data_IF_256371920661
#
_entry.id   IF_256371920661
#
_cell.length_a   1.000
_cell.length_b   1.000
_cell.length_c   1.000
_cell.angle_alpha   90.00
_cell.angle_beta   90.00
_cell.angle_gamma   90.00
#
_symmetry.space_group_name_H-M   'P 1'
#
loop_
_entity.id
_entity.type
_entity.pdbx_description
1 polymer ?
#
# COMPACT_ATOMS: atom_id res chain seq x y z
N UNK A 1 1.58 -48.28 -16.36
CA UNK A 1 2.60 -47.81 -16.18
C UNK A 1 1.81 -46.37 -16.22
N UNK A 2 2.76 -45.76 -15.96
CA UNK A 2 2.26 -44.10 -15.99
C UNK A 2 3.60 -42.93 -16.76
N UNK A 3 3.61 -42.43 -17.77
CA UNK A 3 4.42 -42.17 -18.42
C UNK A 3 5.32 -40.69 -18.08
N UNK A 4 4.71 -39.84 -16.96
CA UNK A 4 5.29 -39.14 -16.64
C UNK A 4 5.30 -38.12 -17.69
N UNK A 5 4.66 -37.99 -18.69
CA UNK A 5 5.18 -36.98 -19.92
C UNK A 5 3.78 -36.45 -20.61
N UNK A 6 2.90 -37.01 -20.98
CA UNK A 6 1.41 -36.80 -21.81
C UNK A 6 0.68 -36.76 -20.68
N UNK A 7 -0.44 -35.81 -20.82
CA UNK A 7 -1.49 -35.60 -19.77
C UNK A 7 -2.73 -35.33 -20.85
N UNK A 8 -3.85 -36.02 -20.28
CA UNK A 8 -5.03 -35.81 -20.85
C UNK A 8 -5.89 -35.36 -19.81
N UNK A 9 -6.12 -34.13 -20.27
CA UNK A 9 -7.11 -33.44 -19.25
C UNK A 9 -8.69 -32.79 -20.11
N UNK A 10 -9.58 -32.97 -18.90
CA UNK A 10 -10.81 -32.39 -20.24
C UNK A 10 -11.93 -33.59 -19.20
N UNK A 11 -13.61 -32.45 -19.88
CA UNK A 11 -14.62 -32.64 -19.42
C UNK A 11 -14.86 -34.31 -20.06
N UNK A 12 -14.84 -35.04 -19.56
CA UNK A 12 -15.72 -36.65 -20.17
C UNK A 12 -16.54 -36.92 -19.32
N UNK A 13 -17.76 -36.96 -19.74
CA UNK A 13 -19.24 -37.18 -19.18
C UNK A 13 -19.35 -38.66 -19.26
N UNK A 14 -18.95 -39.67 -18.34
CA UNK A 14 -19.17 -40.95 -18.31
C UNK A 14 -20.52 -41.98 -17.81
N UNK A 15 -21.89 -40.86 -18.57
CA UNK A 15 -23.35 -41.52 -18.45
C UNK A 15 -23.94 -41.04 -19.73
N UNK A 16 -24.69 -42.02 -19.71
CA UNK A 16 -25.80 -41.55 -21.13
C UNK A 16 -26.32 -40.73 -21.39
N UNK A 17 -25.96 -39.37 -20.70
CA UNK A 17 -26.64 -37.93 -21.29
C UNK A 17 -25.27 -37.59 -22.15
N UNK A 18 -24.45 -38.20 -22.82
CA UNK A 18 -23.27 -37.40 -22.67
C UNK A 18 -23.30 -36.74 -24.29
N UNK A 19 -24.14 -37.20 -25.13
CA UNK A 19 -24.74 -36.78 -26.79
C UNK A 19 -24.86 -35.39 -26.77
N UNK A 20 -25.05 -34.79 -26.16
CA UNK A 20 -25.53 -32.89 -25.88
C UNK A 20 -24.68 -31.96 -25.12
N UNK A 21 -23.44 -32.59 -24.56
CA UNK A 21 -22.12 -32.00 -24.16
C UNK A 21 -21.14 -31.70 -25.04
N UNK A 22 -20.56 -30.24 -25.03
CA UNK A 22 -19.39 -29.77 -25.30
C UNK A 22 -17.82 -30.34 -24.97
N UNK A 23 -17.64 -31.72 -24.54
CA UNK A 23 -16.76 -32.27 -24.37
C UNK A 23 -15.23 -31.53 -24.69
N UNK A 24 -14.47 -30.99 -23.79
CA UNK A 24 -13.28 -30.14 -24.07
C UNK A 24 -12.70 -31.10 -24.24
N UNK A 25 -11.00 -31.82 -24.60
CA UNK A 25 -9.97 -32.50 -24.02
C UNK A 25 -8.90 -32.00 -24.50
N UNK A 26 -7.89 -31.96 -23.60
CA UNK A 26 -6.64 -31.08 -24.19
C UNK A 26 -5.47 -31.94 -23.71
N UNK A 27 -4.99 -32.25 -24.81
CA UNK A 27 -3.55 -33.56 -24.11
C UNK A 27 -2.28 -32.28 -24.41
N UNK A 28 -1.34 -32.38 -23.40
CA UNK A 28 -0.26 -32.03 -22.90
C UNK A 28 0.77 -32.60 -22.83
N UNK A 29 1.53 -32.26 -24.34
CA UNK A 29 2.32 -33.39 -24.23
C UNK A 29 4.24 -32.49 -23.91
N UNK A 30 4.84 -33.66 -23.40
CA UNK A 30 6.03 -32.69 -22.39
C UNK A 30 5.82 -31.45 -21.58
N UNK A 31 4.76 -31.96 -20.83
CA UNK A 31 4.85 -30.68 -19.99
C UNK A 31 4.53 -32.42 -18.62
N UNK A 32 6.23 -32.31 -18.26
CA UNK A 32 6.77 -33.28 -17.05
C UNK A 32 6.34 -32.60 -15.85
N UNK A 33 6.24 -31.11 -16.16
CA UNK A 33 5.58 -30.61 -14.11
C UNK A 33 4.30 -31.47 -13.92
N UNK A 34 3.60 -30.74 -14.72
CA UNK A 34 1.80 -31.18 -15.10
C UNK A 34 1.65 -32.40 -15.04
N UNK A 35 2.29 -33.52 -15.34
CA UNK A 35 2.39 -34.50 -15.18
C UNK A 35 2.52 -35.29 -13.92
N UNK A 36 3.78 -34.95 -13.08
CA UNK A 36 4.00 -34.99 -11.61
C UNK A 36 3.10 -35.00 -10.90
N UNK A 37 2.36 -34.12 -11.23
CA UNK A 37 1.28 -33.39 -10.72
C UNK A 37 -0.09 -34.55 -10.16
N UNK A 38 -0.19 -34.57 -11.18
CA UNK A 38 -1.50 -35.69 -11.62
C UNK A 38 -1.03 -36.89 -11.12
N UNK A 39 0.29 -36.85 -11.33
CA UNK A 39 0.61 -38.19 -10.52
C UNK A 39 0.75 -38.38 -9.40
N UNK A 40 1.03 -37.15 -8.47
CA UNK A 40 0.98 -36.88 -7.02
C UNK A 40 0.11 -37.24 -6.19
N UNK A 41 -1.08 -36.89 -7.18
CA UNK A 41 -2.78 -37.08 -6.44
C UNK A 41 -3.06 -38.19 -6.45
N UNK A 42 -2.87 -38.57 -7.51
CA UNK A 42 -3.32 -40.29 -8.05
C UNK A 42 -2.26 -40.93 -7.00
N UNK A 43 -1.70 -41.09 -6.58
CA UNK A 43 -0.86 -42.05 -5.74
C UNK A 43 -1.25 -40.95 -4.39
N UNK A 44 -1.19 -40.22 -3.67
CA UNK A 44 -2.49 -39.75 -2.73
C UNK A 44 -3.87 -40.64 -2.67
N UNK A 45 -4.27 -40.19 -3.55
CA UNK A 45 -5.39 -41.27 -3.70
C UNK A 45 -5.40 -42.63 -3.33
N UNK A 46 -4.42 -42.99 -4.10
CA UNK A 46 -4.30 -44.80 -4.39
C UNK A 46 -3.78 -44.82 -2.67
N UNK A 47 -2.74 -44.09 -1.88
CA UNK A 47 -2.60 -44.43 -0.61
C UNK A 47 -3.92 -44.39 0.56
N UNK A 48 -4.87 -42.85 0.19
CA UNK A 48 -6.06 -43.23 0.92
C UNK A 48 -7.30 -44.27 1.05
N UNK A 49 -7.03 -45.11 -0.11
CA UNK A 49 -8.10 -46.26 -0.38
C UNK A 49 -7.48 -47.48 -0.47
N UNK A 50 -6.40 -47.44 -0.39
CA UNK A 50 -5.37 -48.98 -0.76
C UNK A 50 -4.04 -48.73 -0.11
N UNK A 51 -4.16 -48.90 1.04
CA UNK A 51 -2.83 -48.16 2.13
C UNK A 51 -2.16 -49.64 2.43
N UNK A 52 -2.11 -50.90 1.65
CA UNK A 52 -1.51 -52.41 1.98
C UNK A 52 -0.84 -52.32 0.53
N UNK A 53 -0.82 -51.66 -0.63
CA UNK A 53 0.07 -51.98 -1.67
C UNK A 53 1.54 -51.62 -1.76
N UNK A 54 2.19 -52.33 -2.14
CA UNK A 54 3.64 -51.68 -1.90
C UNK A 54 4.08 -50.51 -2.41
N UNK A 55 4.60 -49.29 -2.44
CA UNK A 55 4.64 -48.08 -2.86
C UNK A 55 5.65 -48.36 -4.26
N UNK A 56 5.07 -47.83 -5.44
CA UNK A 56 5.87 -47.82 -6.69
C UNK A 56 7.50 -46.51 -6.28
N UNK A 57 8.03 -46.76 -6.57
CA UNK A 57 9.59 -46.03 -5.93
C UNK A 57 9.99 -45.43 -7.43
N UNK A 58 8.78 -44.45 -7.05
CA UNK A 58 9.71 -43.02 -7.41
C UNK A 58 9.12 -42.04 -6.66
N UNK A 59 10.03 -41.72 -5.69
CA UNK A 59 9.72 -40.64 -4.87
C UNK A 59 10.81 -39.11 -5.46
N UNK A 60 10.76 -38.60 -5.88
CA UNK A 60 10.59 -37.04 -6.39
C UNK A 60 10.59 -36.20 -5.50
N UNK A 61 11.50 -35.86 -4.43
CA UNK A 61 11.54 -35.02 -3.34
C UNK A 61 12.42 -33.71 -4.13
N UNK A 62 11.77 -33.08 -4.57
CA UNK A 62 11.36 -31.46 -5.07
C UNK A 62 12.38 -31.17 -4.01
N UNK A 63 11.86 -30.31 -3.13
CA UNK A 63 12.78 -29.45 -2.15
C UNK A 63 14.65 -30.22 -1.90
N UNK A 64 14.40 -30.99 -1.94
CA UNK A 64 15.78 -31.94 -1.45
C UNK A 64 16.35 -31.72 -2.88
N UNK A 65 16.07 -32.17 -4.19
CA UNK A 65 16.25 -31.74 -5.42
C UNK A 65 17.33 -30.42 -5.81
N UNK A 66 16.47 -29.72 -5.17
CA UNK A 66 16.84 -27.68 -5.21
C UNK A 66 17.52 -27.41 -4.28
N UNK A 67 17.46 -28.01 -3.49
CA UNK A 67 18.38 -27.37 -2.31
C UNK A 67 20.09 -28.23 -2.58
N UNK A 68 20.21 -29.35 -3.58
CA UNK A 68 21.24 -30.21 -3.95
C UNK A 68 21.95 -29.28 -5.02
N UNK A 69 20.97 -29.32 -6.10
CA UNK A 69 21.27 -28.09 -7.50
C UNK A 69 21.54 -26.61 -7.10
N UNK A 70 21.51 -26.24 -6.05
CA UNK A 70 21.78 -24.85 -5.42
C UNK A 70 23.32 -25.11 -4.96
N UNK A 71 23.30 -26.42 -3.88
CA UNK A 71 24.46 -26.72 -3.84
C UNK A 71 25.90 -26.67 -4.70
N UNK A 72 25.29 -27.59 -5.55
CA UNK A 72 26.37 -28.40 -6.83
C UNK A 72 26.63 -26.80 -8.01
N UNK A 73 25.78 -25.54 -7.83
CA UNK A 73 25.88 -24.21 -8.52
C UNK A 73 26.89 -23.96 -7.69
N UNK A 74 26.68 -23.90 -6.75
CA UNK A 74 27.89 -23.27 -5.65
C UNK A 74 29.65 -24.33 -5.56
N UNK A 75 29.17 -25.11 -5.90
CA UNK A 75 30.64 -26.02 -6.36
C UNK A 75 31.50 -25.85 -7.99
N UNK A 76 30.25 -25.47 -8.71
CA UNK A 76 30.81 -25.13 -10.04
C UNK A 76 31.40 -23.77 -9.71
N UNK A 77 30.90 -22.82 -9.48
CA UNK A 77 31.57 -21.26 -8.77
C UNK A 77 32.39 -21.22 -8.02
N UNK A 78 32.73 -22.26 -7.18
CA UNK A 78 33.92 -22.18 -6.27
C UNK A 78 35.35 -23.23 -6.94
N UNK A 79 34.70 -24.04 -7.73
CA UNK A 79 35.91 -24.57 -8.86
C UNK A 79 36.12 -26.10 -7.82
N UNK A 80 35.19 -26.33 -7.14
CA UNK A 80 35.41 -27.40 -6.31
C UNK A 80 34.72 -28.86 -6.78
N UNK A 81 35.73 -29.12 -7.89
CA UNK A 81 35.68 -30.23 -8.80
C UNK A 81 35.18 -31.52 -8.36
N UNK A 82 35.52 -31.99 -6.78
CA UNK A 82 35.55 -33.37 -6.13
C UNK A 82 34.04 -33.46 -5.66
N UNK A 83 33.78 -32.61 -4.96
CA UNK A 83 32.26 -32.11 -4.52
C UNK A 83 31.34 -31.94 -5.50
N UNK A 84 31.48 -31.37 -6.47
CA UNK A 84 30.83 -31.65 -7.70
C UNK A 84 30.39 -32.95 -8.26
N UNK A 85 31.65 -33.74 -8.35
CA UNK A 85 31.57 -35.19 -9.18
C UNK A 85 30.39 -35.79 -8.23
N UNK A 86 31.06 -35.52 -6.06
CA UNK A 86 29.95 -36.37 -5.22
C UNK A 86 28.69 -36.09 -5.14
N UNK A 87 28.38 -35.08 -5.25
CA UNK A 87 26.57 -34.14 -5.44
C UNK A 87 26.16 -34.56 -6.88
N UNK A 88 26.73 -34.59 -7.95
CA UNK A 88 26.52 -34.95 -9.06
C UNK A 88 25.64 -36.46 -9.32
N UNK A 89 26.70 -37.28 -8.34
CA UNK A 89 26.03 -38.87 -8.15
C UNK A 89 24.88 -38.69 -7.76
N UNK A 90 24.67 -38.43 -6.66
CA UNK A 90 23.48 -38.36 -6.06
C UNK A 90 21.85 -37.91 -6.68
N UNK A 91 22.43 -37.20 -7.79
CA UNK A 91 21.39 -36.40 -8.45
C UNK A 91 20.56 -37.56 -9.66
N UNK A 92 21.94 -38.79 -10.00
CA UNK A 92 21.22 -39.59 -10.72
C UNK A 92 20.13 -40.95 -10.90
N UNK A 93 19.74 -40.94 -9.28
CA UNK A 93 18.72 -41.51 -9.09
C UNK A 93 17.69 -40.41 -9.89
N UNK A 94 17.72 -39.56 -10.04
CA UNK A 94 16.43 -38.56 -10.49
C UNK A 94 16.27 -38.72 -12.33
N UNK A 95 17.37 -39.20 -12.76
CA UNK A 95 17.63 -38.96 -14.67
C UNK A 95 16.42 -39.48 -15.14
N UNK A 96 14.99 -40.26 -14.91
CA UNK A 96 14.08 -40.10 -15.28
C UNK A 96 13.42 -38.99 -15.67
N UNK A 97 13.43 -38.01 -14.94
CA UNK A 97 13.36 -36.41 -15.07
C UNK A 97 14.22 -35.80 -16.42
N UNK A 98 13.79 -35.34 -17.61
CA UNK A 98 14.53 -35.22 -18.43
C UNK A 98 15.28 -33.74 -17.99
N UNK A 99 14.92 -32.73 -17.22
CA UNK A 99 15.33 -31.47 -16.97
C UNK A 99 16.38 -31.85 -16.00
N UNK A 100 16.37 -32.76 -15.07
CA UNK A 100 17.63 -33.52 -14.32
C UNK A 100 18.86 -33.72 -15.24
N UNK A 101 18.67 -34.86 -15.87
CA UNK A 101 19.02 -35.51 -17.01
C UNK A 101 20.28 -34.22 -17.27
N UNK A 102 19.06 -33.31 -18.17
CA UNK A 102 19.83 -32.05 -19.01
C UNK A 102 21.15 -31.89 -18.17
N UNK A 103 20.67 -31.60 -16.76
CA UNK A 103 21.59 -30.60 -16.13
C UNK A 103 22.48 -31.87 -15.93
N UNK A 104 22.82 -32.88 -15.52
CA UNK A 104 23.89 -33.94 -15.14
C UNK A 104 24.61 -34.17 -16.51
N UNK A 105 24.26 -34.37 -17.56
CA UNK A 105 24.67 -34.25 -19.01
C UNK A 105 25.65 -32.95 -19.14
N UNK A 106 24.95 -31.65 -19.06
CA UNK A 106 26.20 -30.28 -18.70
C UNK A 106 27.26 -30.66 -17.54
N UNK A 107 26.85 -31.04 -16.21
CA UNK A 107 28.19 -31.08 -15.55
C UNK A 107 29.12 -32.56 -16.02
N UNK A 108 28.71 -33.54 -16.39
CA UNK A 108 29.48 -34.68 -16.83
C UNK A 108 30.32 -33.94 -18.20
N UNK A 109 29.68 -33.32 -19.28
CA UNK A 109 30.64 -33.04 -20.08
C UNK A 109 31.34 -31.60 -19.72
N UNK A 110 31.12 -31.35 -18.86
CA UNK A 110 32.34 -29.77 -18.30
C UNK A 110 31.44 -28.76 -18.97
N UNK A 111 30.48 -28.57 -19.53
CA UNK A 111 29.66 -27.67 -19.67
C UNK A 111 29.04 -26.69 -18.92
N UNK A 112 30.40 -25.76 -17.72
CA UNK A 112 29.55 -25.60 -16.38
C UNK A 112 29.18 -24.79 -16.75
N UNK A 113 28.89 -23.74 -17.45
CA UNK A 113 28.09 -22.32 -17.93
C UNK A 113 26.78 -22.32 -18.28
N UNK A 114 26.44 -23.73 -19.16
CA UNK A 114 25.14 -24.18 -19.38
C UNK A 114 24.34 -25.22 -18.59
N UNK A 115 25.21 -25.74 -17.62
CA UNK A 115 24.76 -26.38 -16.30
C UNK A 115 24.84 -25.63 -15.28
N UNK A 116 25.19 -24.27 -15.05
CA UNK A 116 24.53 -22.89 -14.27
C UNK A 116 22.92 -22.66 -14.77
N UNK A 117 23.38 -22.20 -16.25
CA UNK A 117 21.93 -21.58 -16.92
C UNK A 117 20.89 -22.55 -16.83
N UNK A 118 20.93 -24.33 -16.77
CA UNK A 118 19.82 -25.23 -16.92
C UNK A 118 19.54 -25.34 -15.47
N UNK A 119 20.12 -25.77 -14.16
CA UNK A 119 20.12 -25.09 -12.72
C UNK A 119 19.12 -24.22 -12.42
N UNK A 120 19.57 -22.60 -13.00
CA UNK A 120 18.86 -21.73 -12.69
C UNK A 120 17.05 -21.76 -13.58
N UNK A 121 17.27 -22.49 -14.43
CA UNK A 121 15.96 -21.87 -15.35
C UNK A 121 14.92 -23.23 -14.27
N UNK A 122 15.37 -24.36 -14.10
CA UNK A 122 14.84 -25.18 -13.10
C UNK A 122 14.56 -24.61 -11.89
N UNK A 123 15.57 -24.33 -10.93
CA UNK A 123 14.79 -23.47 -9.83
C UNK A 123 14.24 -22.66 -9.84
N UNK A 124 14.46 -21.59 -10.73
CA UNK A 124 13.58 -20.48 -11.07
C UNK A 124 11.70 -20.89 -11.85
N UNK A 125 11.77 -21.83 -12.29
CA UNK A 125 10.30 -22.71 -12.80
C UNK A 125 9.77 -23.15 -11.84
N UNK A 126 10.57 -23.91 -10.95
CA UNK A 126 9.69 -24.58 -9.93
C UNK A 126 9.76 -24.06 -8.51
N UNK A 127 10.31 -22.59 -8.48
CA UNK A 127 10.44 -21.67 -7.28
C UNK A 127 9.20 -20.68 -7.57
N UNK A 128 8.46 -20.60 -9.27
CA UNK A 128 7.20 -20.17 -9.34
C UNK A 128 6.29 -20.71 -9.15
N UNK A 129 6.58 -21.81 -8.79
CA UNK A 129 5.56 -23.00 -8.15
C UNK A 129 5.66 -23.04 -7.05
N UNK A 130 6.10 -22.84 -6.14
CA UNK A 130 6.44 -22.63 -4.88
C UNK A 130 5.98 -22.30 -4.54
N UNK A 131 6.03 -20.29 -4.49
CA UNK A 131 5.13 -19.55 -4.46
C UNK A 131 3.53 -19.54 -5.02
N UNK A 132 3.05 -20.34 -5.71
CA UNK A 132 2.19 -21.19 -5.81
C UNK A 132 1.51 -21.98 -4.98
N UNK A 133 2.29 -22.16 -3.72
CA UNK A 133 1.89 -23.62 -3.05
C UNK A 133 2.12 -23.42 -1.58
N UNK A 134 1.08 -22.26 -1.33
CA UNK A 134 0.52 -21.70 0.18
C UNK A 134 -0.31 -20.70 -0.08
N UNK A 135 -1.96 -21.22 -0.39
CA UNK A 135 -2.64 -20.20 -1.01
C UNK A 135 -2.88 -19.05 -0.05
N UNK A 136 -2.52 -19.36 1.17
CA UNK A 136 -2.50 -18.50 2.40
C UNK A 136 -1.48 -16.92 2.42
N UNK A 137 -0.28 -17.65 1.93
CA UNK A 137 0.73 -16.59 1.91
C UNK A 137 -0.06 -15.72 0.18
N UNK A 138 -0.20 -16.15 -0.55
CA UNK A 138 -0.64 -15.42 -1.63
C UNK A 138 -2.25 -14.41 -1.47
N UNK A 139 -2.93 -14.59 -0.40
CA UNK A 139 -4.20 -14.43 0.16
C UNK A 139 -3.91 -13.02 0.94
N UNK A 140 -2.44 -13.76 1.64
CA UNK A 140 -1.63 -12.33 2.75
C UNK A 140 -1.50 -11.20 2.22
N UNK A 141 -0.89 -11.49 1.20
CA UNK A 141 -0.30 -10.60 -0.12
C UNK A 141 -1.52 -9.61 -0.40
N UNK A 142 -2.27 -10.42 -0.97
CA UNK A 142 -3.27 -9.81 -1.84
C UNK A 142 -3.99 -8.64 -0.40
N UNK A 143 -4.07 -9.37 0.69
CA UNK A 143 -4.82 -8.96 1.77
C UNK A 143 -4.07 -7.31 2.17
N UNK A 144 -2.76 -7.02 2.66
CA UNK A 144 -1.65 -6.77 2.85
C UNK A 144 -2.04 -5.47 1.82
N UNK A 145 -1.86 -5.34 0.35
CA UNK A 145 -2.32 -4.66 -0.65
C UNK A 145 -3.67 -3.84 -0.70
N UNK A 146 -4.46 -4.77 -0.40
CA UNK A 146 -6.03 -3.70 -0.06
C UNK A 146 -6.16 -2.98 0.96
N UNK A 147 -5.05 -3.47 2.12
CA UNK A 147 -5.18 -2.59 3.23
C UNK A 147 -4.26 -1.34 2.98
N UNK A 148 -3.49 -1.51 2.29
CA UNK A 148 -2.80 -0.49 1.72
C UNK A 148 -3.16 0.51 1.09
N UNK A 149 -3.88 0.22 0.17
CA UNK A 149 -4.73 1.22 -0.54
C UNK A 149 -6.00 2.06 0.48
N UNK A 150 -6.66 1.11 1.08
CA UNK A 150 -7.13 1.59 1.93
C UNK A 150 -6.77 2.55 3.03
N UNK A 151 -5.45 2.62 3.37
CA UNK A 151 -4.87 3.06 4.29
C UNK A 151 -4.46 4.72 3.61
N UNK A 152 -3.77 4.34 2.61
CA UNK A 152 -3.98 5.63 1.38
C UNK A 152 -4.98 6.35 1.14
N UNK A 153 -6.32 5.39 0.93
CA UNK A 153 -7.64 6.28 0.74
C UNK A 153 -7.87 7.32 1.96
N UNK A 154 -8.50 6.66 2.82
CA UNK A 154 -8.04 7.49 4.17
C UNK A 154 -7.43 8.52 4.94
N UNK A 155 -6.09 8.26 4.47
CA UNK A 155 -4.74 9.10 4.86
C UNK A 155 -5.03 10.78 3.67
N UNK A 156 -5.35 10.49 2.98
CA UNK A 156 -6.04 11.40 1.64
C UNK A 156 -7.11 12.04 2.04
N UNK A 157 -7.89 11.22 2.42
CA UNK A 157 -9.55 11.65 2.99
C UNK A 157 -9.66 12.48 4.47
N UNK A 158 -8.38 12.46 5.46
CA UNK A 158 -7.87 13.22 6.53
C UNK A 158 -7.55 14.19 5.95
N UNK A 159 -6.30 13.88 5.28
CA UNK A 159 -5.52 15.40 4.81
C UNK A 159 -6.87 16.50 3.79
N UNK A 160 -7.52 15.95 3.18
CA UNK A 160 -8.37 16.66 2.42
C UNK A 160 -9.52 17.44 3.69
N UNK A 161 -9.92 16.85 4.72
CA UNK A 161 -10.67 17.34 5.83
C UNK A 161 -9.59 18.55 6.72
N UNK A 162 -9.10 18.23 7.02
CA UNK A 162 -7.75 18.94 7.91
C UNK A 162 -7.65 20.34 6.98
N UNK A 163 -7.43 20.43 5.30
CA UNK A 163 -7.16 21.73 4.93
C UNK A 163 -8.32 22.44 4.44
N UNK A 164 -9.30 21.58 4.61
CA UNK A 164 -11.14 21.98 4.16
C UNK A 164 -10.95 23.17 6.15
N UNK A 165 -10.56 22.67 6.87
CA UNK A 165 -10.71 22.98 8.09
C UNK A 165 -9.78 24.60 8.01
N UNK A 166 -8.17 24.31 7.54
CA UNK A 166 -7.31 24.89 7.80
C UNK A 166 -7.63 26.33 6.85
N UNK A 167 -8.08 26.39 4.82
CA UNK A 167 -8.59 27.00 4.87
C UNK A 167 -9.56 27.92 5.07
N UNK A 168 -10.86 27.28 6.16
CA UNK A 168 -11.68 27.65 6.54
C UNK A 168 -11.35 28.54 7.60
N UNK A 169 -10.76 28.15 8.18
CA UNK A 169 -9.70 28.79 9.30
C UNK A 169 -9.04 30.32 9.10
N UNK A 170 -8.28 30.10 8.09
CA UNK A 170 -7.11 30.89 7.46
C UNK A 170 -8.07 32.37 6.81
N UNK A 171 -9.42 32.12 6.18
CA UNK A 171 -10.90 32.90 5.37
C UNK A 171 -11.35 33.36 6.01
N UNK A 172 -11.79 32.89 7.78
CA UNK A 172 -11.98 33.82 8.22
C UNK A 172 -11.54 34.68 9.38
N UNK A 173 -10.02 34.44 9.82
CA UNK A 173 -8.96 35.41 10.65
C UNK A 173 -8.69 36.64 9.07
N UNK A 174 -8.72 36.25 7.94
CA UNK A 174 -8.43 36.72 7.05
C UNK A 174 -9.68 38.12 7.06
N UNK A 175 -10.72 37.37 6.99
CA UNK A 175 -11.99 38.13 6.10
C UNK A 175 -12.79 39.15 7.60
N UNK A 176 -12.48 37.80 8.74
CA UNK A 176 -13.50 38.71 9.55
C UNK A 176 -12.37 38.90 10.93
N UNK A 177 -11.34 38.41 11.22
CA UNK A 177 -10.26 38.60 12.26
C UNK A 177 -10.43 40.28 12.74
N UNK A 178 -9.66 40.74 12.01
CA UNK A 178 -9.85 42.65 11.95
C UNK A 178 -11.09 42.77 13.17
N UNK A 179 -12.24 42.78 12.43
CA UNK A 179 -13.58 43.41 12.98
C UNK A 179 -14.00 42.72 14.59
N UNK A 180 -13.85 40.94 14.36
CA UNK A 180 -13.59 40.66 15.76
C UNK A 180 -12.41 40.59 17.09
N UNK A 181 -11.32 41.13 16.31
CA UNK A 181 -10.37 41.43 17.11
C UNK A 181 -11.11 43.09 17.99
N UNK A 182 -11.27 44.20 16.72
CA UNK A 182 -12.21 44.94 17.61
C UNK A 182 -13.16 44.67 18.13
N UNK A 183 -14.56 43.92 18.26
CA UNK A 183 -15.44 44.14 18.97
C UNK A 183 -14.95 43.62 20.12
N UNK A 184 -14.27 42.92 20.52
CA UNK A 184 -13.47 42.14 21.81
C UNK A 184 -13.01 43.35 22.68
N UNK A 185 -12.05 43.93 21.89
CA UNK A 185 -11.54 45.53 22.28
C UNK A 185 -12.45 46.47 22.84
N UNK A 186 -13.89 46.26 22.45
CA UNK A 186 -14.93 47.39 22.85
C UNK A 186 -15.11 46.33 23.93
N UNK A 187 -15.80 45.19 23.72
CA UNK A 187 -16.03 44.17 24.80
C UNK A 187 -15.66 45.03 26.11
N UNK A 188 -13.78 44.44 25.95
CA UNK A 188 -13.44 44.54 27.00
C UNK A 188 -13.24 45.94 28.01
N UNK A 189 -13.44 47.18 27.25
CA UNK A 189 -13.79 48.34 27.48
C UNK A 189 -15.17 48.52 28.50
N UNK A 190 -16.39 47.96 27.47
CA UNK A 190 -17.80 48.16 28.27
C UNK A 190 -18.08 47.16 29.60
N UNK A 191 -16.93 46.16 29.61
CA UNK A 191 -17.21 45.33 30.72
C UNK A 191 -15.97 45.74 31.64
N UNK A 192 -15.00 46.52 31.54
CA UNK A 192 -14.15 46.85 32.71
C UNK A 192 -14.33 46.96 34.01
N UNK A 193 -15.64 47.42 34.51
CA UNK A 193 -16.17 47.96 35.85
C UNK A 193 -16.49 47.13 36.25
N UNK A 194 -16.94 45.66 35.49
CA UNK A 194 -17.58 44.49 36.03
C UNK A 194 -16.64 43.23 35.88
N UNK A 195 -16.23 43.28 37.63
CA UNK A 195 -14.89 41.88 37.80
C UNK A 195 -15.06 40.66 37.13
N UNK A 196 -16.06 40.30 37.48
CA UNK A 196 -16.39 38.72 36.58
C UNK A 196 -16.32 38.98 34.75
N UNK A 197 -17.08 39.50 34.40
CA UNK A 197 -17.12 40.36 32.42
C UNK A 197 -15.82 40.65 32.06
N UNK A 198 -14.88 41.44 32.89
CA UNK A 198 -14.02 41.81 32.60
C UNK A 198 -12.98 40.95 32.23
N UNK A 199 -12.82 39.99 33.13
CA UNK A 199 -11.90 38.37 33.01
C UNK A 199 -12.42 38.22 31.91
N UNK A 200 -13.68 37.64 31.69
CA UNK A 200 -13.94 36.76 30.53
C UNK A 200 -13.66 37.55 28.92
N UNK A 201 -14.08 38.75 29.06
CA UNK A 201 -13.73 39.50 28.08
C UNK A 201 -12.17 39.67 27.80
N UNK A 202 -11.27 39.79 28.39
CA UNK A 202 -9.99 39.91 28.87
C UNK A 202 -9.57 38.25 28.07
N UNK A 203 -9.78 37.09 28.79
CA UNK A 203 -9.26 36.00 28.52
C UNK A 203 -9.54 35.57 26.77
N UNK A 204 -11.04 35.95 26.35
CA UNK A 204 -11.39 35.79 25.36
C UNK A 204 -10.70 36.47 23.94
N UNK A 205 -10.72 37.83 24.42
CA UNK A 205 -9.64 38.54 23.24
C UNK A 205 -8.28 38.36 23.45
N UNK A 206 -8.01 38.04 24.17
CA UNK A 206 -6.11 37.28 24.54
C UNK A 206 -6.20 36.04 23.59
N UNK A 207 -7.29 35.23 23.69
CA UNK A 207 -7.05 33.90 23.23
C UNK A 207 -7.45 34.00 21.67
N UNK A 208 -8.56 35.00 21.31
CA UNK A 208 -8.71 35.09 20.11
C UNK A 208 -7.08 35.73 19.23
N UNK A 209 -6.82 36.79 19.76
CA UNK A 209 -5.70 37.55 19.73
C UNK A 209 -4.36 36.78 19.20
N UNK A 210 -4.07 35.49 20.01
CA UNK A 210 -3.21 34.78 19.65
C UNK A 210 -3.65 33.77 18.26
N UNK A 211 -4.63 33.25 18.61
CA UNK A 211 -4.94 32.55 17.03
C UNK A 211 -4.98 33.26 15.96
N UNK A 212 -5.44 34.80 16.00
CA UNK A 212 -5.06 35.49 14.60
C UNK A 212 -3.59 36.15 14.35
N UNK A 213 -3.05 36.20 15.09
CA UNK A 213 -1.57 36.24 14.86
C UNK A 213 -0.91 34.72 14.50
N UNK A 214 -0.96 33.87 14.92
CA UNK A 214 -0.77 32.51 14.57
C UNK A 214 -0.88 32.16 13.19
N UNK A 215 -2.33 33.01 12.86
CA UNK A 215 -2.56 32.56 11.20
C UNK A 215 -2.43 33.54 10.24
N UNK A 216 -2.32 34.83 10.79
CA UNK A 216 -1.83 36.16 10.22
C UNK A 216 -0.41 35.82 9.16
N UNK A 217 0.20 34.76 9.77
CA UNK A 217 1.45 34.85 9.01
C UNK A 217 1.45 34.01 8.32
N UNK A 218 0.47 32.77 8.05
CA UNK A 218 0.69 31.54 6.99
C UNK A 218 0.05 32.70 5.82
N UNK A 219 1.44 32.38 4.90
CA UNK A 219 1.49 32.72 3.29
C UNK A 219 0.56 31.52 2.78
N UNK A 220 -0.72 32.11 2.00
CA UNK A 220 -1.40 31.02 0.91
C UNK A 220 -1.59 31.34 -0.40
N UNK A 221 -0.63 30.47 -1.41
CA UNK A 221 -1.10 31.09 -3.30
C UNK A 221 -2.48 31.18 -3.18
N UNK A 222 -2.73 32.24 -4.16
CA UNK A 222 -3.99 32.34 -4.52
C UNK A 222 -3.94 31.60 -5.55
N UNK A 223 -4.65 30.62 -6.48
CA UNK A 223 -5.29 29.76 -7.04
C UNK A 223 -6.27 29.58 -7.34
N UNK A 224 -6.75 29.92 -8.53
CA UNK A 224 -8.26 29.64 -9.37
C UNK A 224 -8.88 28.33 -9.02
N UNK A 225 -10.17 28.17 -9.46
CA UNK A 225 -10.80 27.20 -9.37
C UNK A 225 -10.33 25.72 -10.32
N UNK A 226 -9.69 26.13 -11.47
CA UNK A 226 -9.11 25.06 -12.16
C UNK A 226 -7.64 24.15 -11.95
N UNK A 227 -6.85 25.49 -10.92
CA UNK A 227 -5.42 25.02 -10.16
C UNK A 227 -5.88 24.72 -8.90
N UNK A 228 -7.17 24.61 -8.23
CA UNK A 228 -7.09 24.35 -7.12
C UNK A 228 -7.68 23.05 -7.18
N UNK A 229 -8.54 22.67 -8.46
CA UNK A 229 -8.39 21.12 -8.97
C UNK A 229 -7.32 20.41 -9.44
N UNK A 230 -6.20 21.13 -9.66
CA UNK A 230 -5.72 20.32 -10.31
C UNK A 230 -4.54 20.21 -9.68
N UNK A 231 -4.41 21.31 -8.27
CA UNK A 231 -3.50 20.85 -6.92
C UNK A 231 -3.75 19.59 -6.13
N UNK A 232 -5.28 19.38 -6.73
CA UNK A 232 -5.35 18.36 -5.54
C UNK A 232 -5.71 17.08 -6.27
N UNK A 233 -5.53 17.25 -7.51
CA UNK A 233 -5.33 16.04 -8.27
C UNK A 233 -4.02 15.84 -8.29
N UNK A 234 -3.15 16.43 -8.81
CA UNK A 234 -1.61 16.32 -8.35
C UNK A 234 -1.22 15.82 -7.11
N UNK A 235 -1.95 16.29 -5.98
CA UNK A 235 -1.39 15.98 -4.99
C UNK A 235 -1.78 14.40 -4.53
N UNK A 236 -2.76 13.86 -4.88
CA UNK A 236 -4.07 12.31 -4.44
C UNK A 236 -2.41 11.49 -5.20
N UNK A 237 -2.07 11.80 -6.77
CA UNK A 237 -1.35 11.39 -7.82
C UNK A 237 0.06 11.10 -6.58
N UNK A 238 0.89 12.18 -6.32
CA UNK A 238 2.01 12.67 -5.77
C UNK A 238 1.53 11.70 -4.34
N UNK A 239 1.24 11.35 -3.48
CA UNK A 239 0.50 11.12 -2.11
C UNK A 239 0.68 9.83 -2.33
N UNK A 240 0.21 8.84 -3.60
CA UNK A 240 0.32 7.47 -3.87
C UNK A 240 1.35 6.99 -4.19
N UNK A 241 2.24 7.87 -4.57
CA UNK A 241 3.89 7.54 -5.41
C UNK A 241 4.31 7.31 -4.41
N UNK A 242 4.46 8.19 -2.92
CA UNK A 242 5.22 8.75 -1.74
C UNK A 242 5.16 8.27 -0.59
N UNK A 243 3.57 7.19 -0.34
CA UNK A 243 3.26 6.58 0.70
C UNK A 243 4.55 6.18 1.52
N UNK A 244 4.58 6.22 2.57
CA UNK A 244 5.63 5.79 3.47
C UNK A 244 5.79 3.91 3.95
N UNK A 245 4.50 3.75 3.79
CA UNK A 245 4.35 2.17 4.10
C UNK A 245 4.47 1.42 2.77
N UNK A 246 4.73 1.83 1.46
CA UNK A 246 4.96 1.54 0.06
C UNK A 246 6.14 0.86 0.06
N UNK A 247 7.44 1.68 1.18
CA UNK A 247 9.08 1.34 0.44
C UNK A 247 9.54 0.13 1.74
N UNK A 248 10.64 -0.37 1.83
CA UNK A 248 11.64 -1.14 2.32
C UNK A 248 11.66 0.31 3.94
N UNK A 249 12.24 -0.39 4.87
CA UNK A 249 12.60 0.00 6.23
C UNK A 249 13.47 0.99 5.94
N UNK A 250 14.75 0.91 5.07
CA UNK A 250 15.88 1.85 4.89
C UNK A 250 15.15 3.25 4.02
N UNK A 251 14.04 2.85 3.20
CA UNK A 251 13.73 4.11 2.33
C UNK A 251 12.88 5.02 2.58
N UNK A 252 12.15 4.49 4.51
CA UNK A 252 11.37 5.21 4.50
C UNK A 252 11.51 6.71 5.60
N UNK A 253 12.69 6.86 5.39
CA UNK A 253 13.33 8.29 6.28
C UNK A 253 12.99 9.38 4.96
N UNK A 254 13.12 8.72 3.84
CA UNK A 254 13.21 9.65 2.48
C UNK A 254 12.05 9.64 1.79
N UNK A 255 11.03 8.78 2.27
CA UNK A 255 9.91 8.88 1.57
C UNK A 255 8.99 9.99 2.58
N UNK A 256 9.67 9.96 3.71
CA UNK A 256 8.54 10.38 5.00
C UNK A 256 8.76 12.44 4.80
N UNK A 257 10.21 12.54 4.60
CA UNK A 257 10.51 13.77 4.36
C UNK A 257 10.15 14.63 2.66
N UNK A 258 9.93 13.62 1.77
CA UNK A 258 9.12 13.60 0.97
C UNK A 258 7.65 14.15 0.59
N UNK A 259 7.24 13.72 1.78
CA UNK A 259 5.93 13.15 2.00
C UNK A 259 5.51 14.72 2.65
N UNK A 260 6.61 14.66 3.62
CA UNK A 260 6.08 15.96 4.79
C UNK A 260 6.09 17.50 3.83
N UNK A 261 7.09 17.42 3.04
CA UNK A 261 7.33 18.62 1.62
C UNK A 261 6.17 18.87 0.88
N UNK A 262 5.49 17.49 0.79
CA UNK A 262 4.68 17.24 -0.34
C UNK A 262 3.45 17.92 0.56
N UNK A 263 3.04 17.65 1.87
CA UNK A 263 1.83 17.86 2.82
C UNK A 263 2.31 19.60 3.20
N UNK A 264 3.52 20.15 3.03
CA UNK A 264 3.43 21.92 3.21
C UNK A 264 3.33 22.32 1.87
N UNK A 265 3.29 21.97 1.05
CA UNK A 265 3.36 22.64 -0.46
C UNK A 265 1.83 22.37 -0.62
N UNK A 266 1.14 21.88 -0.61
CA UNK A 266 -0.05 21.35 -0.84
C UNK A 266 -1.01 22.51 0.55
N UNK A 267 -0.94 22.41 1.69
CA UNK A 267 -0.74 23.15 2.55
C UNK A 267 -0.94 25.07 2.18
N UNK A 268 0.32 25.43 2.13
CA UNK A 268 0.28 26.39 1.20
C UNK A 268 -0.31 26.82 -0.10
N UNK A 269 -0.90 26.13 -0.77
CA UNK A 269 -1.45 26.11 -2.25
C UNK A 269 -0.38 26.01 -2.97
N UNK A 270 1.13 25.56 -3.19
CA UNK A 270 2.05 25.93 -4.01
C UNK A 270 1.75 24.88 -5.09
N UNK A 271 1.59 25.09 -6.19
CA UNK A 271 0.95 24.31 -7.71
C UNK A 271 2.14 23.91 -7.91
N UNK A 272 2.65 24.64 -8.05
CA UNK A 272 3.68 24.39 -8.90
C UNK A 272 5.21 23.49 -8.36
N UNK A 273 5.35 23.31 -7.38
CA UNK A 273 6.20 22.61 -6.14
C UNK A 273 5.64 21.45 -6.17
N UNK A 274 3.99 20.99 -6.03
CA UNK A 274 3.23 19.62 -5.89
C UNK A 274 3.41 19.14 -7.63
N UNK A 275 3.65 20.12 -8.37
CA UNK A 275 4.10 19.53 -10.02
C UNK A 275 5.25 18.70 -9.88
N UNK A 276 6.46 19.43 -9.50
CA UNK A 276 7.56 19.28 -9.38
C UNK A 276 8.27 17.98 -8.73
N UNK A 277 7.17 18.16 -7.42
CA UNK A 277 7.25 16.83 -6.55
C UNK A 277 6.96 15.82 -7.07
N UNK A 278 5.40 15.72 -8.22
CA UNK A 278 5.02 14.32 -9.07
C UNK A 278 6.04 14.37 -9.86
N UNK A 279 6.68 14.75 -10.84
CA UNK A 279 7.38 14.48 -11.78
C UNK A 279 8.70 14.52 -11.16
N UNK A 280 9.32 14.65 -10.90
CA UNK A 280 10.69 13.72 -9.72
C UNK A 280 10.09 12.38 -8.94
N UNK A 281 9.16 11.96 -8.64
CA UNK A 281 8.66 10.46 -8.10
C UNK A 281 8.02 10.13 -9.67
N UNK A 282 7.65 10.33 -10.61
CA UNK A 282 7.41 10.04 -11.81
C UNK A 282 8.67 9.55 -12.62
N UNK A 283 9.68 10.27 -12.80
CA UNK A 283 11.16 9.98 -13.20
C UNK A 283 11.84 8.95 -12.46
N UNK A 284 11.78 8.87 -10.91
CA UNK A 284 12.59 7.68 -10.56
C UNK A 284 12.15 6.08 -10.36
N UNK A 285 10.76 6.12 -11.32
CA UNK A 285 10.25 4.74 -11.51
C UNK A 285 11.05 3.59 -11.14
N UNK A 286 11.10 3.29 -10.16
CA UNK A 286 11.37 1.55 -9.94
C UNK A 286 11.34 1.05 -8.53
N UNK A 287 10.04 1.37 -7.60
CA UNK A 287 10.21 0.80 -5.98
C UNK A 287 10.06 -0.52 -6.44
N UNK A 288 10.90 -1.76 -6.16
CA UNK A 288 10.78 -3.15 -6.38
C UNK A 288 10.38 -3.64 -4.83
N UNK A 289 9.19 -4.42 -4.55
CA UNK A 289 8.88 -5.12 -3.61
C UNK A 289 10.15 -5.91 -3.41
N UNK A 290 10.63 -6.25 -1.94
CA UNK A 290 11.55 -7.04 -1.72
C UNK A 290 10.95 -7.68 -0.73
N UNK A 291 10.99 -9.09 -0.22
CA UNK A 291 12.14 -10.02 -0.78
C UNK A 291 11.52 -11.57 -0.44
N UNK A 292 11.88 -12.37 -1.25
CA UNK A 292 11.94 -13.71 -0.66
C UNK A 292 13.28 -14.11 0.49
N UNK A 293 12.69 -14.76 1.42
CA UNK A 293 13.25 -15.58 2.43
C UNK A 293 13.25 -15.46 3.73
N UNK A 294 12.53 -16.57 5.09
CA UNK A 294 12.31 -17.27 6.03
C UNK A 294 11.62 -16.53 7.09
N UNK A 295 10.73 -16.82 6.81
CA UNK A 295 9.14 -16.73 7.74
C UNK A 295 8.06 -16.34 6.93
N UNK A 296 7.75 -16.17 5.74
CA UNK A 296 7.04 -15.34 5.43
C UNK A 296 5.55 -14.91 6.07
N UNK A 297 5.08 -16.09 6.77
CA UNK A 297 3.67 -16.17 6.96
C UNK A 297 3.34 -15.92 8.19
N UNK A 298 4.41 -15.63 9.12
CA UNK A 298 3.92 -15.26 10.00
C UNK A 298 4.15 -13.59 10.33
N UNK A 299 5.50 -13.72 9.99
CA UNK A 299 5.84 -11.79 9.09
C UNK A 299 4.90 -11.42 8.88
N UNK A 300 3.97 -12.12 7.47
CA UNK A 300 3.07 -11.02 6.82
C UNK A 300 1.89 -10.81 8.02
N UNK A 301 1.29 -12.30 8.65
CA UNK A 301 -0.08 -11.64 9.80
C UNK A 301 0.40 -10.65 10.22
N UNK A 302 1.68 -10.50 11.40
CA UNK A 302 2.09 -9.59 11.60
C UNK A 302 1.67 -8.05 11.04
N UNK A 303 2.19 -8.08 10.11
CA UNK A 303 1.90 -7.15 8.93
C UNK A 303 0.52 -6.75 8.96
N UNK A 304 -0.04 -7.35 8.41
CA UNK A 304 -1.64 -7.07 8.27
C UNK A 304 -2.06 -6.61 9.76
N UNK A 305 -2.20 -6.97 10.76
CA UNK A 305 -2.54 -6.16 12.00
C UNK A 305 -2.29 -5.20 12.53
N UNK A 306 -1.02 -5.03 12.11
CA UNK A 306 -0.08 -3.47 12.03
C UNK A 306 -1.12 -2.39 11.06
N UNK A 307 -1.35 -3.33 9.90
CA UNK A 307 -2.17 -2.49 9.18
C UNK A 307 -3.35 -1.81 9.48
N UNK A 308 -4.25 -2.92 9.84
CA UNK A 308 -5.43 -3.18 10.68
C UNK A 308 -5.50 -2.24 11.96
N UNK A 309 -4.71 -2.40 12.45
CA UNK A 309 -4.54 -1.25 13.59
C UNK A 309 -4.70 0.35 13.04
N UNK A 310 -3.62 0.28 12.10
CA UNK A 310 -3.46 1.91 11.85
C UNK A 310 -4.60 2.52 11.23
N UNK A 311 -5.22 1.45 10.50
CA UNK A 311 -6.91 1.99 9.22
C UNK A 311 -7.63 1.95 10.71
N UNK A 312 -7.44 1.67 11.58
CA UNK A 312 -9.21 2.02 13.03
C UNK A 312 -8.54 3.18 13.44
N UNK A 313 -7.13 3.26 14.02
CA UNK A 313 -6.80 4.36 14.18
C UNK A 313 -7.19 5.58 13.51
N UNK A 314 -6.80 5.59 12.13
CA UNK A 314 -7.11 6.62 11.03
C UNK A 314 -8.44 6.65 10.85
N UNK A 315 -9.42 5.60 10.91
CA UNK A 315 -10.62 6.00 10.73
C UNK A 315 -11.44 7.07 11.96
N UNK A 316 -10.94 6.15 13.61
CA UNK A 316 -11.51 7.34 14.26
C UNK A 316 -11.00 8.80 14.65
N UNK A 317 -9.60 8.87 14.04
CA UNK A 317 -9.39 10.41 13.77
C UNK A 317 -10.14 11.31 12.84
N UNK A 318 -10.69 10.54 11.80
CA UNK A 318 -11.45 11.12 10.67
C UNK A 318 -13.11 11.25 11.30
N UNK A 319 -13.81 10.32 11.92
CA UNK A 319 -14.64 10.49 12.51
C UNK A 319 -14.48 11.89 13.53
N UNK A 320 -13.79 11.59 14.62
CA UNK A 320 -13.57 12.74 15.45
C UNK A 320 -13.32 14.52 14.88
N UNK A 321 -12.72 14.44 13.54
CA UNK A 321 -12.70 15.89 12.91
C UNK A 321 -14.21 15.83 11.94
N UNK A 322 -14.63 14.95 11.44
CA UNK A 322 -15.94 15.33 10.78
C UNK A 322 -17.20 15.21 12.10
N UNK A 323 -17.14 15.37 13.16
CA UNK A 323 -17.95 15.18 14.78
C UNK A 323 -17.84 16.43 15.35
N UNK A 324 -16.59 16.85 14.94
CA UNK A 324 -16.40 18.13 15.66
C UNK A 324 -17.17 19.46 15.24
N UNK A 325 -17.74 20.23 15.82
CA UNK A 325 -18.64 21.66 15.87
C UNK A 325 -18.50 22.39 14.46
N UNK A 326 -16.98 22.79 14.69
CA UNK A 326 -16.20 23.80 13.55
C UNK A 326 -16.90 22.62 12.04
N UNK A 327 -15.94 21.50 12.03
CA UNK A 327 -16.98 20.50 10.49
C UNK A 327 -18.06 20.71 10.66
N UNK A 328 -18.63 20.21 11.41
CA UNK A 328 -20.60 20.50 11.01
C UNK A 328 -21.02 21.70 10.63
N UNK A 329 -20.61 22.95 11.25
CA UNK A 329 -20.92 24.16 10.95
C UNK A 329 -20.16 24.32 9.35
N UNK A 330 -19.18 23.89 9.49
CA UNK A 330 -18.19 23.89 7.65
C UNK A 330 -19.53 23.54 6.77
N UNK A 331 -20.05 22.41 6.98
CA UNK A 331 -20.37 21.58 6.03
C UNK A 331 -22.02 22.08 5.47
N UNK A 332 -22.45 22.74 6.63
CA UNK A 332 -23.95 23.17 6.45
C UNK A 332 -23.74 24.52 5.41
N UNK A 333 -22.65 25.50 5.11
CA UNK A 333 -22.44 26.27 4.35
C UNK A 333 -22.63 25.71 3.11
N UNK A 334 -23.27 26.50 2.00
CA UNK A 334 -23.60 26.42 0.61
C UNK A 334 -22.21 27.26 -0.05
N UNK A 335 -21.56 28.41 0.47
CA UNK A 335 -21.33 29.47 -0.24
C UNK A 335 -20.47 30.18 0.67
N UNK A 336 -19.09 30.02 0.98
CA UNK A 336 -18.52 30.19 1.97
C UNK A 336 -18.33 31.66 1.52
N UNK A 337 -18.29 32.66 0.24
CA UNK A 337 -18.33 34.05 0.13
C UNK A 337 -19.17 34.39 0.63
N UNK A 338 -20.86 34.33 0.49
CA UNK A 338 -22.14 34.73 1.16
C UNK A 338 -22.15 34.76 2.38
N UNK A 339 -21.93 33.28 2.92
CA UNK A 339 -21.62 33.26 4.33
C UNK A 339 -20.35 34.30 4.93
N UNK A 340 -19.09 34.72 4.27
CA UNK A 340 -18.35 35.51 4.90
C UNK A 340 -18.76 36.95 4.79
N UNK A 341 -19.61 37.71 3.71
CA UNK A 341 -20.06 38.33 3.54
C UNK A 341 -21.13 38.68 4.62
N UNK A 342 -22.11 37.96 4.59
CA UNK A 342 -23.27 38.11 5.65
C UNK A 342 -22.96 38.16 7.26
N UNK A 343 -21.69 37.01 7.19
CA UNK A 343 -21.30 37.35 8.64
C UNK A 343 -20.36 38.81 9.23
N UNK A 344 -19.76 39.28 7.56
CA UNK A 344 -19.02 40.63 8.10
C UNK A 344 -19.94 41.36 7.89
N UNK A 345 -21.03 41.58 8.08
CA UNK A 345 -22.44 42.58 7.64
C UNK A 345 -22.82 42.70 8.67
N UNK A 346 -22.61 41.37 9.70
CA UNK A 346 -23.70 41.12 11.19
C UNK A 346 -22.61 41.95 12.13
N UNK A 347 -20.87 41.59 12.11
CA UNK A 347 -20.07 42.11 12.68
C UNK A 347 -20.06 43.78 13.00
N UNK A 348 -19.94 44.38 11.42
CA UNK A 348 -19.86 45.32 11.44
C UNK A 348 -20.99 46.59 12.34
N UNK A 349 -22.30 45.91 12.20
CA UNK A 349 -23.21 46.59 12.41
C UNK A 349 -23.20 45.83 14.20
N UNK A 350 -22.88 44.92 14.64
CA UNK A 350 -22.21 45.52 16.02
C UNK A 350 -21.53 45.74 16.53
N UNK A 351 -20.43 46.00 16.08
CA UNK A 351 -19.17 46.95 16.58
C UNK A 351 -19.71 48.47 16.17
N UNK A 352 -20.59 48.93 15.34
CA UNK A 352 -21.31 49.94 14.92
C UNK A 352 -22.02 50.59 16.70
N UNK A 353 -23.13 49.42 16.95
CA UNK A 353 -24.09 49.50 18.49
C UNK A 353 -22.89 49.43 19.43
N UNK A 354 -22.06 49.07 19.59
CA UNK A 354 -21.27 48.69 20.30
C UNK A 354 -20.73 50.16 20.47
N UNK A 355 -19.96 50.43 19.40
CA UNK A 355 -19.23 52.03 19.80
C UNK A 355 -20.43 53.51 20.07
N UNK A 356 -21.44 52.88 19.57
CA UNK A 356 -22.62 53.84 20.24
C UNK A 356 -23.07 53.95 21.41
N UNK A 357 -22.68 52.85 22.32
CA UNK A 357 -23.40 52.57 23.59
C UNK A 357 -21.97 52.86 24.09
N UNK A 358 -20.82 52.95 23.87
CA UNK A 358 -19.80 53.05 24.79
C UNK A 358 -19.47 54.70 24.51
N UNK A 359 -20.14 55.54 23.52
CA UNK A 359 -19.78 56.94 23.45
C UNK A 359 -20.98 57.96 24.03
N UNK A 360 -22.02 56.65 24.24
CA UNK A 360 -23.62 57.45 24.80
C UNK A 360 -23.33 57.19 26.50
#
# INVERSE_FOLDING_TARGET
MIDYNTIITGSYNWSYKAENNFENIVINYNDTSLAEQFVTEFIQIKNKYYPDVPKIENDFPLEKIIKRLETLKNFIILEDIEDLKSGTVKLIQYNFNEDIKTIIDAIVQKEYLMAIAKIQIFINSYQQLSIWKDPEIAGLKLEIKTLENQLNAFDNEKIELEKLLSDFQHRHTSELGEIILEILKLRKIKYKDYDKKAQEAEDDFNHYNEQFENEKDKHQFELNEDERKELKNNFRKASTLCHPDKVTEEQKDEEQKVFIELKEAYDQHDLEKVKRILKDLQTVNSFCSQSDTISEKEQLKVIVEKLRQKLQQLEKEIINIKESETFSTINTIEDWDIYFNETKTQLEQELQSLTLQIES
#
